data_IF_836726932796
#
_entry.id   IF_836726932796
#
_cell.length_a   1.000
_cell.length_b   1.000
_cell.length_c   1.000
_cell.angle_alpha   90.00
_cell.angle_beta   90.00
_cell.angle_gamma   90.00
#
_symmetry.space_group_name_H-M   'P 1'
#
loop_
_entity.id
_entity.type
_entity.pdbx_description
1 polymer ?
#
# COMPACT_ATOMS: atom_id res chain seq x y z
N UNK A 1 1.88 -16.79 16.89
CA UNK A 1 1.95 -16.71 15.17
C UNK A 1 0.98 -18.33 14.91
N UNK A 2 0.58 -18.93 15.71
CA UNK A 2 -0.15 -19.81 15.46
C UNK A 2 -1.92 -19.91 14.76
N UNK A 3 -2.32 -18.47 15.22
CA UNK A 3 -3.54 -18.70 14.77
C UNK A 3 -3.37 -18.32 13.06
N UNK A 4 -2.82 -17.59 12.24
CA UNK A 4 -2.15 -17.08 11.24
C UNK A 4 -1.89 -18.16 10.53
N UNK A 5 -1.49 -19.09 11.05
CA UNK A 5 -0.80 -20.97 10.59
C UNK A 5 -1.95 -21.50 10.01
N UNK A 6 -2.70 -21.80 11.56
CA UNK A 6 -3.78 -22.78 11.58
C UNK A 6 -5.08 -21.73 10.25
N UNK A 7 -5.31 -20.64 10.71
CA UNK A 7 -6.00 -20.10 9.08
C UNK A 7 -5.53 -20.43 7.85
N UNK A 8 -4.71 -20.65 7.46
CA UNK A 8 -4.10 -20.60 6.22
C UNK A 8 -4.17 -22.02 5.86
N UNK A 9 -4.30 -23.19 6.41
CA UNK A 9 -4.63 -24.43 6.82
C UNK A 9 -5.68 -24.53 6.49
N UNK A 10 -6.39 -24.29 8.01
CA UNK A 10 -8.53 -24.40 7.68
C UNK A 10 -9.15 -23.61 6.41
N UNK A 11 -8.83 -22.84 5.89
CA UNK A 11 -9.43 -22.33 5.12
C UNK A 11 -8.57 -21.20 3.65
N UNK A 12 -7.70 -22.46 3.09
CA UNK A 12 -6.58 -21.22 2.42
C UNK A 12 -6.60 -20.67 1.42
N UNK A 13 -8.02 -20.95 0.75
CA UNK A 13 -8.74 -20.29 -0.02
C UNK A 13 -9.38 -18.85 -0.06
N UNK A 14 -10.05 -18.47 1.67
CA UNK A 14 -10.58 -17.70 1.91
C UNK A 14 -8.85 -16.68 2.33
N UNK A 15 -8.27 -17.28 3.01
CA UNK A 15 -6.86 -16.62 3.21
C UNK A 15 -6.19 -15.84 2.21
N UNK A 16 -6.08 -16.61 1.45
CA UNK A 16 -5.38 -16.11 -0.03
C UNK A 16 -6.45 -14.87 -0.68
N UNK A 17 -7.22 -15.39 -0.15
CA UNK A 17 -8.39 -13.98 -1.15
C UNK A 17 -8.18 -12.84 -0.62
N UNK A 18 -8.16 -12.51 1.11
CA UNK A 18 -7.98 -11.62 1.72
C UNK A 18 -6.75 -11.06 1.83
N UNK A 19 -5.68 -11.81 1.36
CA UNK A 19 -4.23 -11.31 1.51
C UNK A 19 -4.34 -10.54 -0.17
N UNK A 20 -4.77 -11.05 -1.39
CA UNK A 20 -4.82 -10.42 -2.62
C UNK A 20 -5.35 -8.98 -2.12
N UNK A 21 -6.64 -8.93 -1.41
CA UNK A 21 -7.86 -7.64 -1.25
C UNK A 21 -6.58 -6.84 -0.75
N UNK A 22 -6.20 -7.03 0.25
CA UNK A 22 -5.40 -6.34 1.37
C UNK A 22 -4.16 -5.78 0.16
N UNK A 23 -3.50 -6.15 -0.92
CA UNK A 23 -2.37 -6.29 -1.88
C UNK A 23 -2.71 -5.17 -2.61
N UNK A 24 -4.27 -5.72 -3.62
CA UNK A 24 -4.96 -4.81 -4.05
C UNK A 24 -5.12 -3.34 -3.97
N UNK A 25 -5.23 -3.03 -2.54
CA UNK A 25 -5.68 -1.99 -1.97
C UNK A 25 -4.07 -1.33 -1.34
N UNK A 26 -2.99 -2.00 -1.42
CA UNK A 26 -2.21 -1.53 -1.16
C UNK A 26 -1.37 -0.98 -2.16
N UNK A 27 -1.31 -1.97 -3.08
CA UNK A 27 -1.49 -0.99 -4.10
C UNK A 27 -1.77 0.19 -5.02
N UNK A 28 -3.22 0.47 -4.55
CA UNK A 28 -3.83 1.38 -4.91
C UNK A 28 -3.87 2.59 -4.39
N UNK A 29 -3.16 2.60 -3.10
CA UNK A 29 -2.43 3.95 -2.50
C UNK A 29 -0.94 4.20 -2.87
N UNK A 30 -0.63 3.39 -3.26
CA UNK A 30 0.69 3.55 -3.90
C UNK A 30 0.72 4.13 -4.80
N UNK A 31 -0.60 3.61 -6.01
CA UNK A 31 -0.38 4.52 -6.72
C UNK A 31 -1.68 5.61 -6.91
N UNK A 32 -2.10 5.89 -5.80
CA UNK A 32 -2.58 7.73 -5.60
C UNK A 32 -1.49 8.37 -5.00
N UNK A 33 -0.41 7.48 -4.13
CA UNK A 33 1.00 8.28 -4.30
C UNK A 33 1.94 9.15 -5.09
N UNK A 34 1.91 8.31 -5.87
CA UNK A 34 2.43 8.25 -7.23
C UNK A 34 1.90 9.08 -8.24
N UNK A 35 0.30 9.62 -7.87
CA UNK A 35 -0.33 10.29 -8.53
C UNK A 35 -0.03 11.86 -7.73
N UNK A 36 -0.12 11.48 -6.65
CA UNK A 36 -0.10 13.10 -5.73
C UNK A 36 1.52 13.67 -6.11
N UNK A 37 2.60 12.50 -6.17
CA UNK A 37 3.51 13.07 -6.23
C UNK A 37 4.16 14.12 -7.52
N UNK A 38 3.21 13.29 -8.63
CA UNK A 38 3.64 14.23 -10.15
C UNK A 38 2.97 15.56 -10.28
N UNK A 39 1.51 15.40 -8.89
CA UNK A 39 0.59 16.66 -9.34
C UNK A 39 1.31 17.68 -8.41
N UNK A 40 1.84 17.82 -7.52
CA UNK A 40 3.05 18.34 -6.62
C UNK A 40 4.28 18.78 -6.74
N UNK A 41 5.00 18.18 -7.41
CA UNK A 41 5.56 18.71 -8.58
C UNK A 41 5.61 19.85 -9.41
N UNK A 42 3.96 19.31 -10.14
CA UNK A 42 3.65 20.01 -11.20
C UNK A 42 3.27 21.58 -10.72
N UNK A 43 2.39 21.38 -9.44
CA UNK A 43 1.70 22.46 -8.82
C UNK A 43 3.23 23.45 -8.35
N UNK A 44 4.36 22.88 -7.40
CA UNK A 44 5.42 23.11 -7.23
C UNK A 44 6.07 23.97 -8.69
N UNK A 45 6.14 23.35 -9.78
CA UNK A 45 6.98 23.98 -10.78
C UNK A 45 5.84 25.76 -11.12
N UNK A 46 4.94 25.30 -10.83
CA UNK A 46 4.07 26.40 -11.34
C UNK A 46 3.66 27.98 -10.60
N UNK A 47 3.77 27.14 -9.29
CA UNK A 47 4.16 28.30 -8.19
C UNK A 47 5.18 28.68 -7.83
N UNK A 48 6.76 28.49 -7.97
CA UNK A 48 7.53 28.33 -8.05
C UNK A 48 8.00 29.59 -9.37
N UNK A 49 7.21 29.39 -10.24
CA UNK A 49 7.25 30.45 -10.87
C UNK A 49 6.08 31.84 -11.23
N UNK A 50 5.40 31.74 -10.27
CA UNK A 50 4.79 33.14 -9.99
C UNK A 50 5.24 33.32 -8.38
N UNK A 51 6.27 33.13 -7.90
CA UNK A 51 6.60 33.35 -6.79
C UNK A 51 5.56 33.07 -5.44
N UNK A 52 4.77 32.08 -5.54
CA UNK A 52 3.74 31.84 -4.50
C UNK A 52 4.33 30.37 -3.82
N UNK A 53 4.57 30.65 -2.62
CA UNK A 53 4.15 29.49 -1.93
C UNK A 53 3.12 27.99 -2.53
N UNK A 54 3.91 27.07 -2.67
CA UNK A 54 3.28 26.18 -3.15
C UNK A 54 2.00 25.46 -2.09
N UNK A 55 0.88 25.22 -2.34
CA UNK A 55 -0.16 24.48 -1.90
C UNK A 55 -0.02 23.43 -0.84
N UNK A 56 -0.34 23.06 0.40
CA UNK A 56 -0.13 21.87 0.51
C UNK A 56 -1.22 21.01 0.24
N UNK A 57 -0.88 20.11 -0.59
CA UNK A 57 -2.05 19.23 -1.32
C UNK A 57 -2.34 18.73 -0.53
N UNK A 58 -1.93 17.92 0.77
CA UNK A 58 -2.45 17.09 1.73
C UNK A 58 -3.55 17.34 2.60
N UNK A 59 -3.16 18.88 2.78
CA UNK A 59 -4.28 19.50 3.72
C UNK A 59 -5.89 19.42 2.58
N UNK A 60 -6.06 18.44 1.44
CA UNK A 60 -6.94 18.85 1.19
C UNK A 60 -7.54 17.22 1.15
N UNK A 61 -6.92 15.95 1.72
CA UNK A 61 -7.21 14.94 1.78
C UNK A 61 -7.92 14.68 4.04
N UNK A 62 -8.39 13.55 3.67
CA UNK A 62 -8.56 13.40 5.26
C UNK A 62 -7.44 12.89 5.80
N UNK A 63 -7.85 12.75 7.25
CA UNK A 63 -6.38 12.84 8.25
C UNK A 63 -6.02 11.06 8.26
N UNK A 64 -6.57 10.54 8.16
CA UNK A 64 -6.77 8.87 7.84
C UNK A 64 -6.33 8.69 6.53
N UNK A 65 -6.14 9.18 5.35
CA UNK A 65 -5.97 8.90 4.31
C UNK A 65 -4.51 9.29 3.61
N UNK A 66 -3.74 10.44 4.98
CA UNK A 66 -2.34 10.83 4.95
C UNK A 66 -1.49 9.79 5.17
N UNK A 67 -2.27 9.03 6.36
CA UNK A 67 -1.16 8.03 6.91
C UNK A 67 -1.01 7.07 5.73
N UNK A 68 -1.60 6.75 4.76
CA UNK A 68 -1.27 5.87 3.60
C UNK A 68 -0.80 6.16 2.40
N UNK A 69 -0.65 7.54 2.49
CA UNK A 69 0.05 8.02 1.21
C UNK A 69 1.56 7.95 1.65
N UNK A 70 2.57 7.53 0.69
CA UNK A 70 4.30 7.73 0.96
C UNK A 70 4.81 9.15 0.41
N UNK A 71 4.64 9.86 1.57
CA UNK A 71 4.95 11.46 1.11
C UNK A 71 6.46 11.30 1.21
N UNK A 72 7.19 10.50 1.54
CA UNK A 72 9.06 10.42 2.13
C UNK A 72 9.21 9.33 1.35
N UNK A 73 10.71 8.82 0.75
CA UNK A 73 11.42 7.40 0.64
C UNK A 73 10.79 6.88 1.95
N UNK A 74 11.09 7.47 2.81
CA UNK A 74 10.79 5.92 3.99
C UNK A 74 9.44 5.07 4.03
N UNK A 75 8.45 6.29 3.70
CA UNK A 75 6.70 5.89 3.26
C UNK A 75 6.90 4.54 2.15
N UNK A 76 7.49 5.20 1.09
CA UNK A 76 7.68 4.26 -0.63
C UNK A 76 8.44 2.96 -0.01
N UNK A 77 9.26 2.86 1.06
CA UNK A 77 9.82 1.53 1.77
C UNK A 77 9.14 0.91 2.33
N UNK A 78 8.03 1.67 3.23
CA UNK A 78 7.18 1.01 4.38
C UNK A 78 6.37 0.28 3.07
N UNK A 79 5.81 0.74 2.52
CA UNK A 79 4.40 0.24 1.05
C UNK A 79 5.23 -0.65 0.32
N UNK A 80 6.22 -0.49 0.02
CA UNK A 80 7.25 -1.91 -0.59
C UNK A 80 7.05 -2.81 0.40
N UNK A 81 7.64 -2.69 1.62
CA UNK A 81 7.54 -4.10 2.67
C UNK A 81 6.38 -4.81 2.99
N UNK A 82 5.13 -4.12 3.01
CA UNK A 82 3.78 -4.50 3.06
C UNK A 82 3.66 -5.21 1.63
N UNK A 83 3.58 -4.81 0.35
CA UNK A 83 3.70 -5.32 -0.60
C UNK A 83 4.14 -6.95 -0.57
N UNK A 84 5.37 -7.11 -0.06
CA UNK A 84 6.23 -7.93 -0.25
C UNK A 84 5.85 -8.92 0.73
N UNK A 85 5.53 -8.29 2.03
CA UNK A 85 5.03 -9.52 2.54
C UNK A 85 3.67 -10.23 2.52
N UNK A 86 2.62 -8.83 1.85
CA UNK A 86 1.46 -9.75 1.17
C UNK A 86 1.59 -10.95 0.43
N UNK A 87 2.60 -10.58 -0.34
CA UNK A 87 2.89 -11.85 -1.34
C UNK A 87 3.34 -13.32 -0.47
N UNK A 88 3.99 -12.86 0.35
CA UNK A 88 4.54 -13.90 1.40
C UNK A 88 3.62 -14.86 1.65
N UNK A 89 2.88 -14.07 2.36
CA UNK A 89 1.58 -15.14 2.76
C UNK A 89 0.60 -15.03 1.98
N UNK A 90 0.71 -14.54 0.62
CA UNK A 90 -0.15 -15.86 -0.51
C UNK A 90 0.71 -16.84 -0.71
N UNK A 91 1.73 -16.97 -0.74
CA UNK A 91 2.77 -17.96 -1.24
C UNK A 91 2.72 -19.14 0.09
N UNK A 92 2.72 -18.66 1.30
CA UNK A 92 2.65 -19.16 2.21
C UNK A 92 0.74 -20.29 2.13
N UNK A 93 0.21 -19.40 1.93
CA UNK A 93 -1.24 -20.04 2.09
C UNK A 93 -1.37 -20.81 0.91
N UNK A 94 -0.89 -20.51 -0.44
CA UNK A 94 -0.61 -22.00 -1.59
C UNK A 94 0.12 -22.80 -0.97
N UNK A 95 0.65 -22.82 -0.23
CA UNK A 95 2.08 -24.25 0.27
C UNK A 95 0.91 -24.74 1.03
N UNK A 96 0.48 -24.09 2.24
CA UNK A 96 -0.54 -24.74 2.73
C UNK A 96 -1.95 -25.31 2.35
N UNK A 97 -2.71 -25.09 0.96
CA UNK A 97 -3.28 -25.63 0.39
C UNK A 97 -2.34 -26.78 -0.50
N UNK A 98 -1.10 -27.04 -0.86
CA UNK A 98 -0.25 -28.46 -1.23
C UNK A 98 -0.02 -29.23 -0.66
N UNK A 99 0.20 -28.90 0.73
CA UNK A 99 0.28 -29.58 1.80
C UNK A 99 -0.83 -30.21 2.75
N UNK A 100 -1.97 -29.33 2.82
CA UNK A 100 -3.35 -30.08 3.47
C UNK A 100 -4.25 -30.85 2.39
N UNK A 101 -3.75 -31.30 1.54
CA UNK A 101 -4.03 -32.65 0.76
C UNK A 101 -3.53 -33.83 0.80
#
# INVERSE_FOLDING_TARGET
MELLTALAISYPKLFIACCRALLSVAVLFGLLGLRLDRIGHRIERVSNRAGIAPPDLMAAFPWWLRMFVPESFGGWVYLGTWVCLGVCMIQLGKWGKKFGQ
#
